data_IF_071949446214
#
_entry.id   IF_071949446214
#
_cell.length_a   1.000
_cell.length_b   1.000
_cell.length_c   1.000
_cell.angle_alpha   90.00
_cell.angle_beta   90.00
_cell.angle_gamma   90.00
#
_symmetry.space_group_name_H-M   'P 1'
#
loop_
_entity.id
_entity.type
_entity.pdbx_description
1 polymer ?
#
# COMPACT_ATOMS: atom_id res chain seq x y z
N UNK A 1 -10.42 22.35 -0.44
CA UNK A 1 -9.25 21.13 -0.55
C UNK A 1 -9.28 21.23 -2.07
N UNK A 2 -8.15 21.28 -2.89
CA UNK A 2 -7.99 21.06 -4.17
C UNK A 2 -9.20 20.36 -4.87
N UNK A 3 -9.53 19.26 -4.69
CA UNK A 3 -10.69 18.61 -5.54
C UNK A 3 -11.58 19.45 -5.45
N UNK A 4 -12.44 20.20 -4.36
CA UNK A 4 -13.81 20.98 -4.14
C UNK A 4 -13.44 22.33 -5.12
N UNK A 5 -11.87 22.93 -4.88
CA UNK A 5 -11.50 24.05 -5.91
C UNK A 5 -11.94 23.61 -7.52
N UNK A 6 -11.50 22.41 -7.49
CA UNK A 6 -12.38 21.74 -8.72
C UNK A 6 -13.42 21.63 -9.19
N UNK A 7 -14.32 22.15 -8.38
CA UNK A 7 -15.71 21.52 -8.87
C UNK A 7 -16.44 19.94 -8.29
N UNK A 8 -15.49 19.51 -7.33
CA UNK A 8 -15.93 18.10 -6.48
C UNK A 8 -16.67 18.13 -5.52
N UNK A 9 -17.75 17.53 -4.78
CA UNK A 9 -18.74 17.34 -4.27
C UNK A 9 -18.07 16.52 -3.31
N UNK A 10 -17.35 16.89 -1.75
CA UNK A 10 -16.79 16.02 -0.40
C UNK A 10 -18.53 15.76 0.32
N UNK A 11 -18.65 14.86 0.59
CA UNK A 11 -19.73 14.21 1.20
C UNK A 11 -19.12 13.63 2.51
N UNK A 12 -18.76 14.11 3.39
CA UNK A 12 -18.10 13.58 5.11
C UNK A 12 -19.02 13.11 5.55
N UNK A 13 -19.04 11.95 6.54
CA UNK A 13 -19.74 11.20 7.38
C UNK A 13 -20.66 10.40 6.50
N UNK A 14 -20.32 10.17 5.27
CA UNK A 14 -21.12 9.41 4.30
C UNK A 14 -20.49 7.99 3.94
N UNK A 15 -20.76 7.05 3.89
CA UNK A 15 -20.58 5.28 3.53
C UNK A 15 -21.03 4.52 2.48
N UNK A 16 -20.80 4.60 1.36
CA UNK A 16 -21.04 4.02 -0.02
C UNK A 16 -20.92 2.62 0.78
N UNK A 17 -22.52 2.08 0.32
CA UNK A 17 -22.59 0.68 0.90
C UNK A 17 -22.98 -0.18 -0.15
N UNK A 18 -23.49 -0.27 -1.05
CA UNK A 18 -24.09 -1.19 -1.91
C UNK A 18 -23.92 -0.27 -3.85
N UNK A 19 -23.56 -1.13 -4.35
CA UNK A 19 -23.49 -0.50 -5.80
C UNK A 19 -24.90 -0.41 -6.37
N UNK A 20 -25.59 0.93 -7.16
CA UNK A 20 -26.58 0.63 -7.85
C UNK A 20 -26.51 -0.19 -9.30
N UNK A 21 -26.81 -1.16 -9.62
CA UNK A 21 -26.48 -2.07 -10.53
C UNK A 21 -27.80 -1.77 -11.75
N UNK A 22 -27.48 -1.43 -13.01
CA UNK A 22 -28.61 -1.51 -14.15
C UNK A 22 -27.88 -1.89 -15.32
N UNK A 23 -28.58 -3.63 -15.48
CA UNK A 23 -27.90 -4.43 -17.37
C UNK A 23 -26.42 -4.47 -17.00
N UNK A 24 -25.97 -5.09 -15.89
CA UNK A 24 -24.61 -5.29 -15.70
C UNK A 24 -23.76 -4.09 -15.37
N UNK A 25 -23.91 -2.82 -15.70
CA UNK A 25 -23.37 -1.62 -15.26
C UNK A 25 -23.60 -0.88 -13.97
N UNK A 26 -22.49 -0.79 -13.16
CA UNK A 26 -22.74 0.07 -12.02
C UNK A 26 -23.08 1.41 -12.29
N UNK A 27 -23.91 2.51 -11.93
CA UNK A 27 -24.95 3.46 -11.91
C UNK A 27 -24.92 3.96 -10.79
N UNK A 28 -23.94 4.22 -9.79
CA UNK A 28 -23.66 4.89 -8.84
C UNK A 28 -24.01 3.91 -7.48
N UNK A 29 -24.07 4.70 -6.67
CA UNK A 29 -23.84 3.91 -5.23
C UNK A 29 -25.15 4.20 -4.05
N UNK A 30 -25.72 3.27 -3.01
CA UNK A 30 -26.61 3.59 -2.15
C UNK A 30 -25.50 3.86 -0.69
N UNK A 31 -25.64 5.39 -0.40
CA UNK A 31 -24.79 5.84 0.66
C UNK A 31 -25.85 5.93 1.99
N UNK A 32 -24.79 5.69 2.62
CA UNK A 32 -25.39 6.12 4.53
C UNK A 32 -24.33 7.18 4.86
N UNK A 33 -25.92 7.95 5.28
CA UNK A 33 -25.55 9.32 6.11
C UNK A 33 -25.27 8.95 7.11
N UNK A 34 -24.10 8.78 7.96
CA UNK A 34 -23.80 8.56 8.86
C UNK A 34 -24.17 9.51 10.68
N UNK A 35 -23.76 10.61 10.44
CA UNK A 35 -24.43 11.33 11.30
C UNK A 35 -26.48 11.21 11.23
N UNK A 36 -27.42 11.24 9.89
CA UNK A 36 -28.57 11.48 10.02
C UNK A 36 -29.33 9.89 9.92
N UNK A 37 -28.73 9.05 10.18
CA UNK A 37 -28.94 7.58 9.74
C UNK A 37 -29.78 7.25 8.55
N UNK A 38 -29.72 8.29 7.43
CA UNK A 38 -30.33 8.10 6.13
C UNK A 38 -29.78 7.49 5.52
N UNK A 39 -30.44 6.92 4.60
CA UNK A 39 -29.47 6.21 3.37
C UNK A 39 -30.26 7.07 1.80
N UNK A 40 -29.25 7.43 1.06
CA UNK A 40 -29.36 7.82 0.00
C UNK A 40 -28.90 7.34 -1.57
N UNK A 41 -29.28 7.52 -2.48
CA UNK A 41 -29.10 7.07 -3.74
C UNK A 41 -28.15 8.21 -4.43
N UNK A 42 -27.38 7.64 -5.03
CA UNK A 42 -26.37 8.39 -5.96
C UNK A 42 -26.12 8.25 -6.81
N UNK A 43 -26.49 8.67 -8.15
CA UNK A 43 -26.36 8.34 -9.05
C UNK A 43 -25.62 8.69 -10.26
N UNK A 44 -24.16 7.93 -11.16
CA UNK A 44 -23.75 8.77 -11.63
C UNK A 44 -23.37 7.40 -13.08
N UNK A 45 -22.57 7.89 -13.75
CA UNK A 45 -22.53 7.36 -15.24
C UNK A 45 -21.57 6.20 -15.01
N UNK A 46 -20.36 6.67 -14.02
CA UNK A 46 -19.19 5.71 -13.69
C UNK A 46 -18.69 5.95 -12.16
N UNK A 47 -18.11 4.54 -11.39
CA UNK A 47 -18.11 4.94 -10.26
C UNK A 47 -16.43 4.35 -10.11
N UNK A 48 -15.61 5.31 -9.28
CA UNK A 48 -14.10 5.07 -8.70
C UNK A 48 -14.11 4.31 -7.20
N UNK A 49 -13.63 3.01 -7.03
CA UNK A 49 -13.78 2.44 -5.84
C UNK A 49 -12.50 2.65 -5.81
N UNK A 50 -12.63 3.12 -4.50
CA UNK A 50 -11.14 4.05 -3.80
C UNK A 50 -11.38 4.10 -2.49
N UNK A 51 -11.97 2.67 -1.89
CA UNK A 51 -12.22 2.32 -0.26
C UNK A 51 -11.50 1.08 0.35
N UNK A 52 -10.27 2.07 0.05
CA UNK A 52 -8.93 1.21 1.01
C UNK A 52 -8.74 -0.23 0.49
N UNK A 53 -7.96 -0.72 1.77
CA UNK A 53 -7.25 -1.92 1.86
C UNK A 53 -8.40 -2.95 1.87
N UNK A 54 -9.39 -2.46 2.71
CA UNK A 54 -10.76 -3.65 2.97
C UNK A 54 -11.74 -3.12 2.08
N UNK A 55 -11.71 -2.72 0.83
CA UNK A 55 -12.71 -2.42 0.07
C UNK A 55 -14.06 -2.99 -0.41
N UNK A 56 -15.19 -2.59 0.57
CA UNK A 56 -16.13 -3.50 1.19
C UNK A 56 -17.14 -3.67 -0.14
N UNK A 57 -17.03 -2.14 -0.76
CA UNK A 57 -17.59 -1.86 -2.00
C UNK A 57 -17.02 -2.66 -3.58
N UNK A 58 -15.97 -2.70 -3.65
CA UNK A 58 -15.14 -3.49 -4.42
C UNK A 58 -15.17 -5.16 -4.46
N UNK A 59 -15.77 -5.06 -2.97
CA UNK A 59 -16.01 -7.14 -2.95
C UNK A 59 -17.63 -7.79 -3.38
N UNK A 60 -18.82 -5.99 -3.22
CA UNK A 60 -19.89 -6.39 -3.17
C UNK A 60 -19.76 -6.30 -4.94
N UNK A 61 -19.08 -6.36 -5.86
CA UNK A 61 -18.63 -5.95 -7.51
C UNK A 61 -18.01 -7.40 -7.92
N UNK A 62 -17.42 -7.81 -6.85
CA UNK A 62 -16.90 -9.16 -7.22
C UNK A 62 -15.82 -8.77 -7.36
N UNK A 63 -14.40 -8.20 -6.82
CA UNK A 63 -13.33 -7.92 -6.92
C UNK A 63 -13.01 -8.95 -5.47
N UNK A 64 -11.34 -9.98 -5.64
CA UNK A 64 -11.12 -10.67 -4.93
C UNK A 64 -9.33 -10.18 -4.77
N UNK A 65 -8.67 -10.38 -3.72
CA UNK A 65 -7.12 -10.55 -3.86
C UNK A 65 -6.67 -11.71 -4.54
N UNK A 66 -5.80 -11.65 -4.92
CA UNK A 66 -5.24 -13.13 -5.51
C UNK A 66 -4.35 -13.99 -4.02
N UNK A 67 -4.98 -15.02 -3.82
CA UNK A 67 -4.67 -15.14 -2.64
C UNK A 67 -3.01 -16.18 -2.35
N UNK A 68 -2.48 -16.52 -3.68
CA UNK A 68 -1.03 -17.10 -3.49
C UNK A 68 -0.28 -15.67 -3.53
N UNK A 69 -0.39 -14.74 -3.80
CA UNK A 69 0.45 -13.64 -3.97
C UNK A 69 0.42 -12.66 -2.26
N UNK A 70 1.33 -12.54 -2.33
CA UNK A 70 1.70 -11.96 -0.54
C UNK A 70 0.97 -10.50 -0.57
N UNK A 71 1.27 -10.27 0.82
CA UNK A 71 0.62 -9.02 1.40
C UNK A 71 0.99 -8.69 2.49
N UNK A 72 1.24 -7.89 2.64
CA UNK A 72 1.51 -6.95 4.00
C UNK A 72 0.25 -6.89 5.56
N UNK A 73 0.72 -7.09 6.54
CA UNK A 73 -0.47 -6.46 8.03
C UNK A 73 0.85 -5.81 8.40
N UNK A 74 -0.01 -4.44 8.33
CA UNK A 74 0.56 -3.30 9.57
C UNK A 74 0.15 -2.99 11.00
N UNK A 75 0.05 -2.48 11.81
CA UNK A 75 -0.12 -2.23 12.84
C UNK A 75 1.09 -1.01 13.05
N UNK A 76 -0.15 0.46 13.51
CA UNK A 76 0.49 1.71 14.37
C UNK A 76 -0.37 2.07 14.95
N UNK A 77 0.59 3.08 15.94
CA UNK A 77 -0.53 4.24 16.63
C UNK A 77 0.56 5.64 17.02
N UNK A 78 0.39 6.47 17.35
CA UNK A 78 0.87 7.55 17.70
C UNK A 78 1.52 8.20 19.22
N UNK A 79 2.36 8.38 19.41
CA UNK A 79 3.12 8.82 20.94
C UNK A 79 3.42 10.07 20.61
N UNK A 80 3.20 11.21 22.20
CA UNK A 80 3.78 12.32 21.88
C UNK A 80 5.65 12.21 22.17
N UNK A 81 5.95 12.79 21.50
CA UNK A 81 7.72 12.99 21.70
C UNK A 81 8.03 14.25 21.26
N UNK A 82 8.99 15.02 21.94
CA UNK A 82 9.83 16.79 21.48
C UNK A 82 10.49 16.17 20.18
N UNK A 83 10.59 15.28 19.72
CA UNK A 83 11.32 14.86 18.42
C UNK A 83 10.32 14.70 16.71
N UNK A 84 8.96 15.29 17.23
CA UNK A 84 8.29 15.12 16.38
C UNK A 84 7.75 16.04 15.09
N UNK A 85 9.10 16.93 14.95
CA UNK A 85 9.52 17.98 13.64
C UNK A 85 10.66 17.42 13.09
N UNK A 86 11.81 16.53 13.45
CA UNK A 86 12.87 15.99 12.74
C UNK A 86 12.56 15.61 11.32
N UNK A 87 13.14 15.99 10.40
CA UNK A 87 13.20 16.06 8.77
C UNK A 87 13.25 14.80 8.00
N UNK A 88 13.27 13.81 9.47
CA UNK A 88 13.68 12.58 8.45
C UNK A 88 12.80 11.55 8.84
N UNK A 89 12.41 10.19 8.08
CA UNK A 89 11.80 9.21 8.80
C UNK A 89 12.92 8.21 8.84
N UNK A 90 12.24 7.34 9.85
CA UNK A 90 13.36 6.12 10.27
C UNK A 90 12.70 4.86 9.71
N UNK A 91 13.29 3.81 9.45
CA UNK A 91 12.75 2.11 9.30
C UNK A 91 14.26 1.78 10.36
N UNK A 92 13.10 0.95 11.07
CA UNK A 92 14.47 -0.58 11.49
C UNK A 92 14.09 -1.85 10.76
N UNK A 93 14.95 -2.37 9.89
CA UNK A 93 15.29 -3.44 9.42
C UNK A 93 15.26 -4.69 10.18
N UNK A 94 15.44 -4.57 11.62
CA UNK A 94 15.36 -5.53 12.65
C UNK A 94 14.56 -5.49 13.42
N UNK A 95 13.26 -5.73 13.10
CA UNK A 95 12.33 -5.69 14.09
C UNK A 95 12.28 -6.84 15.45
N UNK A 96 12.57 -7.05 16.69
CA UNK A 96 12.72 -8.45 17.25
C UNK A 96 11.04 -7.75 18.00
N UNK A 97 10.91 -9.81 18.39
CA UNK A 97 10.14 -10.09 19.11
C UNK A 97 10.32 -9.91 20.90
N UNK A 98 9.53 -10.43 21.93
CA UNK A 98 9.84 -10.08 23.21
C UNK A 98 10.95 -10.96 23.16
N UNK A 99 11.34 -11.97 22.70
CA UNK A 99 12.42 -13.35 23.03
C UNK A 99 13.42 -12.87 21.96
N UNK A 100 13.84 -11.87 21.51
CA UNK A 100 15.00 -10.96 20.59
C UNK A 100 14.81 -11.94 18.99
N UNK A 101 13.71 -12.28 18.69
CA UNK A 101 13.62 -13.24 17.14
C UNK A 101 13.85 -12.19 16.38
N UNK A 102 14.23 -12.18 15.20
CA UNK A 102 13.96 -10.89 14.36
C UNK A 102 12.57 -11.38 13.33
N UNK A 103 11.99 -10.63 13.15
CA UNK A 103 10.62 -10.51 12.03
C UNK A 103 10.98 -10.10 10.88
N UNK A 104 10.15 -11.37 10.04
CA UNK A 104 10.52 -10.46 8.51
C UNK A 104 9.86 -9.07 8.07
N UNK A 105 9.72 -8.01 8.07
CA UNK A 105 9.37 -6.70 7.96
C UNK A 105 9.91 -5.77 8.56
N UNK A 106 9.89 -4.57 8.84
CA UNK A 106 10.44 -3.41 9.42
C UNK A 106 9.15 -2.69 10.47
N UNK A 107 9.98 -1.81 11.04
CA UNK A 107 9.60 -0.69 11.72
C UNK A 107 9.91 0.56 11.32
N UNK A 108 8.73 1.32 11.51
CA UNK A 108 8.76 2.88 10.87
C UNK A 108 8.66 3.64 12.44
N UNK A 109 9.46 4.83 12.17
CA UNK A 109 9.12 6.19 13.08
C UNK A 109 8.45 7.56 11.85
N UNK A 110 8.08 7.81 11.73
CA UNK A 110 7.43 8.72 10.78
C UNK A 110 7.49 10.44 11.97
N UNK A 111 7.90 11.36 12.27
CA UNK A 111 7.77 12.58 12.45
C UNK A 111 6.33 13.46 11.82
N UNK A 112 5.06 13.43 12.87
CA UNK A 112 4.04 14.40 12.06
C UNK A 112 4.09 16.01 12.20
N UNK A 113 4.40 16.74 13.18
CA UNK A 113 4.84 18.06 13.47
C UNK A 113 3.92 18.30 14.50
N UNK A 114 3.07 17.88 14.79
CA UNK A 114 1.56 18.10 15.80
C UNK A 114 2.22 17.56 17.07
N UNK A 115 3.24 17.28 17.64
CA UNK A 115 3.68 17.01 18.71
C UNK A 115 4.05 15.32 18.97
N UNK A 116 3.59 14.79 18.25
CA UNK A 116 3.36 13.22 17.93
C UNK A 116 4.28 12.93 16.48
N UNK A 117 5.02 11.40 17.36
CA UNK A 117 5.41 10.62 16.44
C UNK A 117 4.58 9.27 15.98
N UNK A 118 4.06 8.83 14.47
CA UNK A 118 3.76 7.57 14.21
C UNK A 118 4.90 6.85 14.15
N UNK A 119 4.32 5.51 15.15
CA UNK A 119 4.95 4.44 15.13
C UNK A 119 4.37 3.15 14.63
N UNK A 120 5.12 2.45 14.15
CA UNK A 120 4.38 1.23 13.31
C UNK A 120 5.39 0.13 13.08
N UNK A 121 4.85 -1.22 12.82
CA UNK A 121 5.74 -2.54 12.66
C UNK A 121 5.17 -3.17 11.15
N UNK A 122 5.13 -3.58 10.49
CA UNK A 122 4.99 -4.19 8.98
C UNK A 122 5.69 -5.34 8.87
N UNK A 123 4.62 -6.44 8.82
CA UNK A 123 5.27 -7.71 8.09
C UNK A 123 4.73 -8.49 7.40
N UNK A 124 5.32 -9.35 6.34
CA UNK A 124 5.23 -9.67 5.07
C UNK A 124 4.76 -11.53 5.38
N UNK A 125 3.62 -11.57 4.99
CA UNK A 125 2.85 -12.70 4.89
C UNK A 125 3.53 -14.14 4.18
N UNK A 126 4.81 -13.87 3.63
CA UNK A 126 5.60 -14.92 3.19
C UNK A 126 6.78 -15.42 4.60
N UNK A 127 6.09 -15.20 5.70
CA UNK A 127 7.25 -15.73 6.34
C UNK A 127 6.12 -17.12 7.13
N UNK A 128 6.83 -17.82 7.49
CA UNK A 128 6.15 -19.52 8.03
C UNK A 128 5.14 -19.58 8.88
N UNK A 129 5.44 -18.54 9.89
CA UNK A 129 4.92 -18.64 11.12
C UNK A 129 3.87 -17.24 11.51
N UNK A 130 4.01 -16.55 10.01
CA UNK A 130 3.09 -15.44 10.22
C UNK A 130 1.93 -15.41 10.96
N UNK A 131 1.12 -16.00 10.96
CA UNK A 131 0.16 -16.60 11.52
C UNK A 131 -0.10 -16.24 13.44
N UNK A 132 0.91 -16.77 13.55
CA UNK A 132 1.28 -16.81 15.24
C UNK A 132 2.13 -15.99 15.80
N UNK A 133 1.83 -14.31 14.84
CA UNK A 133 2.97 -13.30 15.29
C UNK A 133 1.70 -12.70 15.79
N UNK A 134 1.90 -12.14 17.18
CA UNK A 134 0.84 -11.12 17.51
C UNK A 134 1.39 -9.75 17.38
N UNK A 135 0.73 -9.33 16.16
CA UNK A 135 1.18 -8.27 16.06
C UNK A 135 1.18 -6.65 16.74
N UNK A 136 0.29 -6.63 17.62
CA UNK A 136 0.19 -5.59 18.84
C UNK A 136 1.53 -6.10 20.22
N UNK A 137 1.90 -7.36 20.49
CA UNK A 137 3.13 -7.33 20.71
C UNK A 137 4.46 -7.14 20.32
N UNK A 138 4.16 -6.78 18.67
CA UNK A 138 5.77 -6.70 18.08
C UNK A 138 5.56 -5.18 18.22
N UNK A 139 3.96 -4.09 18.14
CA UNK A 139 4.22 -2.89 18.07
C UNK A 139 4.88 -2.51 19.35
N UNK A 140 4.62 -3.44 20.79
CA UNK A 140 5.03 -2.58 21.72
C UNK A 140 6.46 -3.00 22.03
N UNK A 141 6.52 -4.11 21.54
CA UNK A 141 8.31 -4.67 22.05
C UNK A 141 9.58 -3.09 21.25
N UNK A 142 8.68 -3.36 20.12
CA UNK A 142 9.45 -1.79 19.14
C UNK A 142 9.24 -0.44 19.62
N UNK A 143 8.29 -0.05 20.25
CA UNK A 143 7.81 1.39 21.19
C UNK A 143 8.76 1.52 22.54
N UNK A 144 9.09 0.32 22.61
CA UNK A 144 10.02 -0.17 23.45
C UNK A 144 11.72 0.17 23.46
N UNK A 145 11.96 -0.54 21.93
CA UNK A 145 13.33 -1.02 21.72
C UNK A 145 13.71 1.08 20.74
N UNK A 146 12.76 1.83 20.31
CA UNK A 146 12.90 3.16 20.07
C UNK A 146 12.61 3.89 21.43
N UNK A 147 12.11 3.83 22.29
CA UNK A 147 12.07 4.74 23.29
C UNK A 147 12.52 5.80 23.88
N UNK A 148 13.83 5.64 23.99
CA UNK A 148 15.13 6.37 24.71
C UNK A 148 15.45 7.56 23.28
N UNK A 149 15.80 6.89 22.54
CA UNK A 149 16.11 7.63 20.98
C UNK A 149 15.15 8.61 20.60
N UNK A 150 13.64 8.59 20.81
CA UNK A 150 12.53 9.05 20.23
C UNK A 150 11.93 9.67 20.98
N UNK A 151 12.65 9.44 22.65
CA UNK A 151 11.99 10.30 23.75
C UNK A 151 10.81 9.89 23.76
N UNK A 152 10.21 8.75 23.66
CA UNK A 152 8.38 8.48 23.86
C UNK A 152 8.65 7.50 25.27
N UNK A 153 7.59 7.34 26.03
CA UNK A 153 7.07 6.72 26.86
C UNK A 153 5.76 5.63 26.33
N UNK A 154 6.86 4.58 26.15
CA UNK A 154 6.34 3.32 25.67
C UNK A 154 4.73 2.98 25.77
N UNK A 155 4.89 3.17 27.07
CA UNK A 155 3.32 2.47 27.74
C UNK A 155 2.21 3.74 27.65
N UNK A 156 2.50 4.80 27.40
CA UNK A 156 1.11 5.83 26.93
C UNK A 156 1.16 6.55 25.28
N UNK A 157 0.54 5.34 24.18
CA UNK A 157 0.66 6.00 23.13
C UNK A 157 -1.26 6.51 23.31
N UNK A 158 -0.68 7.56 22.51
CA UNK A 158 -2.43 8.79 22.21
C UNK A 158 -3.19 8.28 21.80
N UNK A 159 -3.59 6.98 20.98
CA UNK A 159 -4.47 6.94 20.90
C UNK A 159 -4.31 4.84 20.23
N UNK A 160 -5.75 3.98 20.61
CA UNK A 160 -5.89 2.63 20.06
C UNK A 160 -5.02 2.39 18.87
N UNK A 161 -4.42 1.37 18.96
CA UNK A 161 -3.44 0.94 17.61
C UNK A 161 -4.71 0.44 16.51
N UNK A 162 -4.06 0.98 15.64
CA UNK A 162 -5.10 0.82 14.04
C UNK A 162 -3.85 -0.79 13.15
N UNK A 163 -4.37 -1.69 13.26
CA UNK A 163 -3.89 -2.41 12.03
C UNK A 163 -4.40 -2.81 10.63
N UNK A 164 -4.03 -3.27 9.64
CA UNK A 164 -5.12 -3.61 8.59
C UNK A 164 -3.57 -4.75 7.62
N UNK A 165 -4.64 -5.42 7.00
CA UNK A 165 -3.83 -6.05 5.83
C UNK A 165 -3.58 -5.60 4.81
N UNK A 166 -2.68 -5.38 3.55
CA UNK A 166 -2.12 -4.21 2.67
C UNK A 166 -2.02 -5.35 1.57
N UNK A 167 -3.22 -4.97 0.67
CA UNK A 167 -2.95 -6.16 -0.29
C UNK A 167 -1.94 -5.00 -1.45
N UNK A 168 -0.61 -5.77 -1.83
CA UNK A 168 0.28 -5.84 -2.42
C UNK A 168 0.65 -6.05 -3.98
N UNK A 169 0.93 -5.32 -5.02
CA UNK A 169 1.83 -6.17 -6.03
C UNK A 169 0.79 -5.62 -7.12
N UNK A 170 -0.36 -5.46 -6.81
CA UNK A 170 -1.39 -5.04 -7.98
C UNK A 170 -2.61 -6.20 -7.49
N UNK A 171 -2.47 -6.96 -6.44
CA UNK A 171 -3.02 -8.15 -6.33
C UNK A 171 -4.80 -8.84 -6.46
N UNK A 172 -4.95 -7.53 -6.48
CA UNK A 172 -7.30 -7.47 -6.73
C UNK A 172 -7.31 -7.60 -7.76
N UNK A 173 -8.31 -8.55 -8.28
CA UNK A 173 -9.06 -8.43 -9.70
C UNK A 173 -10.92 -8.88 -8.95
N UNK A 174 -11.45 -8.35 -10.32
CA UNK A 174 -11.09 -7.55 -11.65
C UNK A 174 -10.57 -5.70 -11.22
N UNK A 175 -9.56 -5.21 -11.97
CA UNK A 175 -9.80 -3.76 -11.71
C UNK A 175 -10.34 -2.80 -12.21
N UNK A 176 -11.51 -3.08 -13.58
CA UNK A 176 -12.83 -2.54 -14.21
C UNK A 176 -13.42 -3.59 -14.35
N UNK A 177 -15.04 -2.55 -14.43
CA UNK A 177 -15.86 -3.43 -15.09
C UNK A 177 -16.32 -2.77 -16.06
N UNK A 178 -17.68 -2.75 -16.73
CA UNK A 178 -18.57 -1.69 -17.40
C UNK A 178 -18.51 -0.64 -17.60
N UNK A 179 -18.42 0.20 -16.05
CA UNK A 179 -18.61 1.30 -15.71
C UNK A 179 -17.79 1.48 -14.22
N UNK A 180 -17.40 1.12 -14.06
CA UNK A 180 -16.50 1.45 -12.49
C UNK A 180 -14.95 1.16 -12.75
N UNK A 181 -14.03 1.31 -12.19
CA UNK A 181 -12.54 1.12 -11.97
C UNK A 181 -12.36 1.32 -10.30
N UNK A 182 -11.02 0.14 -10.23
CA UNK A 182 -10.57 0.00 -9.14
C UNK A 182 -9.05 1.05 -8.89
N UNK A 183 -8.80 1.84 -7.97
CA UNK A 183 -7.71 2.61 -8.09
C UNK A 183 -7.01 2.18 -6.58
N UNK A 184 -5.97 2.68 -6.28
CA UNK A 184 -4.99 2.63 -4.81
C UNK A 184 -5.14 1.10 -4.33
N UNK A 185 -5.62 1.22 -2.86
CA UNK A 185 -5.25 -0.20 -1.65
C UNK A 185 -6.04 -1.01 -2.64
N UNK A 186 -7.71 -0.09 -3.32
CA UNK A 186 -8.81 -0.94 -3.44
C UNK A 186 -8.55 -1.85 -4.24
N UNK A 187 -7.26 -1.54 -5.03
CA UNK A 187 -7.31 -2.42 -6.28
C UNK A 187 -5.77 -3.11 -6.31
N UNK A 188 -5.67 -3.16 -5.00
CA UNK A 188 -4.17 -3.81 -4.06
C UNK A 188 -2.54 -2.82 -4.50
N UNK A 189 -2.77 -1.58 -5.51
CA UNK A 189 -1.80 -1.09 -5.94
C UNK A 189 -0.74 -0.65 -5.14
N UNK A 190 0.01 -1.89 -4.23
CA UNK A 190 0.85 -0.92 -3.18
C UNK A 190 2.11 -1.74 -3.38
N UNK A 191 3.14 -1.13 -3.19
CA UNK A 191 4.75 -1.43 -3.52
C UNK A 191 4.86 -2.50 -2.55
N UNK A 192 4.71 -4.15 -3.19
CA UNK A 192 5.09 -4.71 -2.36
C UNK A 192 7.04 -5.01 -1.84
N UNK A 193 7.74 -4.42 -2.13
CA UNK A 193 9.17 -4.28 -1.21
C UNK A 193 8.68 -3.15 -0.05
N UNK A 194 8.10 -2.61 0.11
CA UNK A 194 8.35 -1.40 1.53
C UNK A 194 6.44 -1.49 1.97
N UNK A 195 6.00 -1.88 1.10
CA UNK A 195 4.19 -1.63 1.67
C UNK A 195 3.82 -0.34 1.44
N UNK A 196 4.55 0.94 0.63
CA UNK A 196 4.25 2.46 0.28
C UNK A 196 3.04 1.74 -1.03
N UNK A 197 1.76 3.04 -0.58
CA UNK A 197 0.58 2.99 -0.99
C UNK A 197 -0.30 3.96 -1.39
N UNK A 198 0.61 5.25 -0.99
CA UNK A 198 -0.12 6.74 -0.95
C UNK A 198 0.62 6.79 -2.44
N UNK A 199 1.66 7.15 -3.01
CA UNK A 199 1.56 7.14 -4.29
C UNK A 199 1.48 6.51 -5.37
N UNK A 200 1.27 5.12 -5.15
CA UNK A 200 0.53 4.67 -6.54
C UNK A 200 -1.11 5.00 -6.36
N UNK A 201 -1.71 5.23 -5.02
CA UNK A 201 -2.98 5.72 -5.19
C UNK A 201 -3.03 6.78 -5.81
N UNK A 202 -2.55 7.76 -6.07
CA UNK A 202 -2.63 9.22 -6.89
C UNK A 202 -1.91 8.92 -8.16
N UNK A 203 -0.96 7.56 -8.37
CA UNK A 203 -0.70 7.70 -10.00
C UNK A 203 -1.78 6.54 -10.82
N UNK A 204 -2.29 5.78 -9.78
CA UNK A 204 -3.29 4.68 -10.59
C UNK A 204 -4.59 5.57 -10.53
N UNK A 205 -5.38 6.54 -9.77
CA UNK A 205 -6.27 8.01 -9.96
C UNK A 205 -6.11 8.91 -11.13
N UNK A 206 -4.76 8.85 -11.31
CA UNK A 206 -3.87 9.27 -12.61
C UNK A 206 -4.78 9.01 -13.83
N UNK A 207 -4.31 7.63 -13.89
CA UNK A 207 -4.37 6.60 -15.16
C UNK A 207 -5.96 6.57 -15.19
N UNK A 208 -6.67 6.05 -14.24
CA UNK A 208 -8.08 6.00 -13.60
C UNK A 208 -8.80 7.38 -14.74
N UNK A 209 -8.25 8.26 -14.25
CA UNK A 209 -8.80 10.19 -14.84
C UNK A 209 -8.87 10.17 -16.39
N UNK A 210 -7.39 9.49 -16.80
CA UNK A 210 -7.48 9.83 -18.14
C UNK A 210 -8.68 8.82 -19.10
N UNK A 211 -8.53 7.08 -18.66
CA UNK A 211 -9.49 6.66 -18.85
C UNK A 211 -10.82 7.00 -19.43
N UNK A 212 -11.02 7.49 -17.63
CA UNK A 212 -12.49 8.13 -17.72
C UNK A 212 -13.19 9.59 -18.68
N UNK A 213 -11.33 9.99 -18.76
CA UNK A 213 -11.77 11.63 -19.48
C UNK A 213 -11.72 10.91 -21.21
N UNK A 214 -11.71 9.98 -21.44
CA UNK A 214 -11.91 9.65 -22.89
C UNK A 214 -12.72 8.76 -22.91
N UNK A 215 -13.55 8.14 -21.75
CA UNK A 215 -15.07 7.40 -22.13
C UNK A 215 -15.90 8.87 -21.79
N UNK A 216 -16.03 9.55 -20.96
CA UNK A 216 -16.59 10.63 -20.88
C UNK A 216 -16.68 11.35 -22.21
N UNK A 217 -15.81 12.29 -22.69
CA UNK A 217 -15.57 12.40 -24.34
C UNK A 217 -15.84 11.74 -25.64
N UNK A 218 -15.61 10.64 -25.70
CA UNK A 218 -16.64 9.71 -26.46
C UNK A 218 -18.00 8.84 -26.66
N UNK A 219 -18.20 9.12 -25.06
CA UNK A 219 -20.02 8.52 -24.99
C UNK A 219 -19.57 6.47 -24.78
N UNK A 220 -18.22 6.29 -25.09
CA UNK A 220 -17.87 5.00 -24.93
C UNK A 220 -16.97 4.51 -24.06
N UNK A 221 -18.18 3.50 -22.77
CA UNK A 221 -17.68 2.61 -21.87
C UNK A 221 -16.52 2.08 -21.97
N UNK A 222 -16.53 1.66 -23.04
CA UNK A 222 -14.59 0.43 -23.80
C UNK A 222 -13.64 0.61 -23.03
N UNK A 223 -13.79 2.34 -23.40
CA UNK A 223 -12.46 2.92 -23.30
C UNK A 223 -11.74 2.97 -22.10
N UNK A 224 -12.54 2.29 -20.63
CA UNK A 224 -11.81 2.13 -19.48
C UNK A 224 -11.24 0.51 -19.46
N UNK A 225 -11.50 0.15 -20.66
CA UNK A 225 -11.07 -1.15 -20.52
C UNK A 225 -9.28 -1.53 -20.92
N UNK A 226 -9.30 -0.20 -21.30
CA UNK A 226 -7.63 -0.10 -21.30
C UNK A 226 -6.71 0.16 -19.73
N UNK A 227 -7.75 0.44 -18.85
CA UNK A 227 -7.22 0.55 -17.83
C UNK A 227 -6.08 -0.07 -17.00
N UNK A 228 -6.72 -1.91 -17.17
CA UNK A 228 -5.49 -3.03 -16.59
C UNK A 228 -4.11 -3.04 -17.55
N UNK A 229 -4.23 -2.77 -18.52
CA UNK A 229 -3.07 -3.09 -19.77
C UNK A 229 -2.13 -1.62 -19.35
N UNK A 230 -2.75 -0.24 -19.15
CA UNK A 230 -2.08 0.25 -18.91
C UNK A 230 -1.16 0.72 -17.49
N UNK A 231 -1.89 0.04 -16.25
CA UNK A 231 -1.19 -0.03 -15.08
C UNK A 231 -0.19 -1.40 -15.46
N UNK A 232 -0.52 -2.25 -16.12
CA UNK A 232 0.87 -3.55 -16.32
C UNK A 232 1.73 -2.97 -17.13
N UNK A 233 1.40 -1.63 -17.97
CA UNK A 233 2.73 -0.84 -18.43
C UNK A 233 3.71 -0.46 -18.08
N UNK A 234 2.78 -0.12 -17.11
CA UNK A 234 3.82 0.98 -15.94
C UNK A 234 3.91 0.61 -14.71
N UNK A 235 3.52 -0.56 -14.14
CA UNK A 235 3.70 -1.32 -12.83
C UNK A 235 3.74 -2.99 -13.18
N UNK A 236 3.98 -3.07 -14.24
CA UNK A 236 3.69 -4.79 -14.25
C UNK A 236 4.70 -5.78 -13.94
N UNK A 237 6.01 -5.13 -14.51
CA UNK A 237 7.10 -5.39 -14.64
C UNK A 237 7.68 -5.48 -13.11
N UNK A 238 7.78 -4.65 -12.47
CA UNK A 238 8.28 -3.83 -10.78
C UNK A 238 7.22 -4.82 -10.11
N UNK A 239 6.47 -4.80 -10.35
CA UNK A 239 5.13 -6.05 -9.15
C UNK A 239 5.95 -6.96 -9.27
N UNK A 240 5.61 -7.48 -10.16
CA UNK A 240 6.38 -8.96 -10.33
C UNK A 240 8.20 -9.31 -9.58
N UNK A 241 8.95 -7.74 -9.97
CA UNK A 241 10.31 -8.09 -9.40
C UNK A 241 9.83 -8.45 -7.98
N UNK A 242 9.46 -7.08 -7.24
CA UNK A 242 9.02 -7.09 -5.97
C UNK A 242 7.81 -8.07 -5.02
N UNK A 243 7.37 -8.85 -6.21
CA UNK A 243 6.78 -10.14 -5.08
C UNK A 243 7.70 -11.47 -5.04
N UNK A 244 8.71 -11.35 -6.11
CA UNK A 244 9.79 -12.14 -5.89
C UNK A 244 10.47 -12.23 -4.86
N UNK A 245 11.18 -10.37 -4.70
CA UNK A 245 11.51 -10.36 -3.49
C UNK A 245 10.74 -10.59 -2.44
N UNK A 246 9.73 -9.97 -2.11
CA UNK A 246 8.98 -10.01 -0.64
C UNK A 246 8.70 -11.76 -0.35
N UNK A 247 9.05 -12.79 -1.28
CA UNK A 247 8.91 -14.46 -0.98
C UNK A 247 10.58 -14.63 -0.55
N UNK A 248 11.33 -13.89 -1.24
CA UNK A 248 13.01 -13.92 -0.47
C UNK A 248 13.47 -13.41 0.37
N UNK A 249 12.79 -12.37 1.20
CA UNK A 249 13.15 -11.79 2.07
C UNK A 249 12.12 -12.34 3.26
N UNK A 250 11.06 -13.04 2.92
CA UNK A 250 10.11 -13.65 4.09
C UNK A 250 10.88 -14.45 4.94
N UNK A 251 12.24 -15.13 4.38
CA UNK A 251 13.47 -15.60 5.64
C UNK A 251 13.97 -15.13 6.21
N UNK A 252 14.00 -15.08 7.94
CA UNK A 252 14.57 -14.31 8.77
C UNK A 252 15.37 -14.46 8.91
N UNK A 253 16.73 -15.36 8.62
CA UNK A 253 18.22 -15.53 8.58
C UNK A 253 18.55 -14.74 7.74
N UNK A 254 17.96 -15.12 6.33
CA UNK A 254 18.31 -13.98 5.48
C UNK A 254 18.39 -12.78 5.38
N UNK A 255 17.57 -11.98 5.74
CA UNK A 255 16.95 -10.73 6.05
C UNK A 255 18.05 -10.30 7.08
N UNK A 256 18.30 -11.26 8.46
CA UNK A 256 19.70 -10.43 9.25
C UNK A 256 20.47 -10.36 8.60
N UNK A 257 21.15 -11.52 7.82
CA UNK A 257 22.70 -11.31 6.90
C UNK A 257 22.83 -10.01 6.03
N UNK A 258 21.56 -10.06 5.31
CA UNK A 258 21.33 -9.30 4.04
C UNK A 258 21.88 -7.73 5.67
N UNK A 259 20.90 -7.31 6.22
CA UNK A 259 20.85 -5.97 6.91
C UNK A 259 22.06 -5.63 7.53
N UNK A 260 23.09 -6.37 7.50
CA UNK A 260 24.01 -6.75 8.87
C UNK A 260 25.29 -6.23 7.61
N UNK A 261 25.03 -6.94 6.62
CA UNK A 261 26.46 -6.66 5.36
C UNK A 261 25.98 -4.66 4.24
N UNK A 262 24.27 -5.12 4.35
CA UNK A 262 23.83 -4.04 3.48
C UNK A 262 23.74 -2.53 4.72
N UNK A 263 23.98 -2.77 5.89
CA UNK A 263 23.96 -1.08 6.72
C UNK A 263 25.15 -0.39 6.66
N UNK A 264 26.25 -1.47 6.47
CA UNK A 264 27.61 -1.04 6.67
C UNK A 264 27.82 -0.79 5.50
N UNK A 265 27.08 -0.08 4.17
CA UNK A 265 27.80 -0.25 2.87
C UNK A 265 26.64 1.01 2.37
N UNK A 266 26.98 2.23 2.66
CA UNK A 266 26.03 3.36 1.98
C UNK A 266 25.95 3.20 0.46
N UNK A 267 26.37 2.87 -0.26
CA UNK A 267 26.15 2.53 -1.67
C UNK A 267 24.99 1.45 -1.86
N UNK A 268 25.59 0.17 -1.42
CA UNK A 268 24.77 -0.71 -1.42
C UNK A 268 23.11 -0.56 -0.94
N UNK A 269 22.97 0.58 0.44
CA UNK A 269 22.18 0.54 0.69
C UNK A 269 21.35 2.02 -0.25
N UNK A 270 21.76 2.64 -0.85
CA UNK A 270 21.68 3.92 -1.68
C UNK A 270 20.95 3.06 -3.08
N UNK A 271 21.36 1.85 -3.49
CA UNK A 271 21.13 1.31 -4.90
C UNK A 271 19.37 0.07 -4.15
N UNK A 272 19.55 -0.16 -2.88
CA UNK A 272 18.30 -0.81 -2.43
C UNK A 272 17.01 0.18 -1.80
N UNK A 273 17.73 0.78 -1.82
CA UNK A 273 16.29 2.29 -1.73
C UNK A 273 15.48 2.31 -2.71
N UNK A 274 17.00 2.88 -4.15
CA UNK A 274 16.62 3.43 -5.08
C UNK A 274 15.54 2.48 -5.79
N UNK A 275 15.49 1.06 -5.72
CA UNK A 275 15.15 0.06 -6.10
C UNK A 275 13.93 -0.43 -5.52
N UNK A 276 13.74 -0.12 -4.15
CA UNK A 276 12.65 -0.40 -3.12
C UNK A 276 11.49 0.40 -3.26
N UNK A 277 12.00 2.26 -3.52
CA UNK A 277 11.24 2.96 -3.39
C UNK A 277 10.64 3.61 -4.88
N UNK A 278 10.86 2.57 -6.02
CA UNK A 278 10.93 2.71 -7.59
C UNK A 278 11.45 3.89 -8.18
N UNK A 279 12.63 4.31 -7.41
CA UNK A 279 13.06 5.63 -7.95
C UNK A 279 14.48 5.39 -9.47
N UNK A 280 14.15 4.38 -9.83
CA UNK A 280 15.33 3.89 -10.85
C UNK A 280 14.93 4.38 -12.09
N UNK A 281 15.68 5.25 -12.90
CA UNK A 281 15.72 5.86 -14.12
C UNK A 281 15.79 5.12 -15.00
N UNK A 282 15.22 4.71 -16.45
CA UNK A 282 15.06 3.99 -17.55
C UNK A 282 16.48 4.45 -18.25
N UNK A 283 16.53 5.65 -18.54
CA UNK A 283 17.85 6.27 -19.37
C UNK A 283 19.26 6.24 -18.46
N UNK A 284 19.52 5.80 -16.99
CA UNK A 284 20.54 5.56 -16.33
C UNK A 284 21.01 4.11 -16.41
N UNK A 285 22.43 4.40 -16.35
CA UNK A 285 23.29 3.36 -16.56
C UNK A 285 24.14 2.72 -15.45
N UNK A 286 23.04 3.06 -14.08
CA UNK A 286 23.79 3.06 -12.63
C UNK A 286 23.92 1.56 -12.17
N UNK A 287 25.10 1.18 -11.69
CA UNK A 287 24.82 -0.67 -11.16
C UNK A 287 23.43 -1.09 -10.39
N UNK A 288 22.38 0.09 -9.95
CA UNK A 288 20.63 -0.01 -9.23
C UNK A 288 20.14 -0.65 -10.07
N UNK A 289 20.42 0.02 -11.35
CA UNK A 289 19.77 0.13 -12.85
C UNK A 289 19.75 -1.58 -13.54
N UNK A 290 21.66 -1.75 -13.42
CA UNK A 290 22.11 -3.18 -13.98
C UNK A 290 21.35 -4.22 -13.36
N UNK A 291 21.83 -3.84 -11.94
CA UNK A 291 20.98 -4.88 -10.72
C UNK A 291 19.41 -5.07 -10.62
N UNK A 292 18.80 -4.17 -10.86
CA UNK A 292 17.06 -4.83 -10.98
C UNK A 292 16.66 -4.93 -12.84
N UNK A 293 17.75 -4.71 -14.09
CA UNK A 293 17.58 -4.96 -15.02
C UNK A 293 18.01 -6.55 -14.93
N UNK A 294 19.11 -7.15 -14.20
CA UNK A 294 19.37 -8.78 -14.07
C UNK A 294 17.90 -9.39 -13.30
N UNK A 295 17.57 -8.55 -12.19
CA UNK A 295 16.22 -9.60 -11.24
C UNK A 295 15.22 -9.39 -12.45
N UNK A 296 14.93 -8.22 -13.27
CA UNK A 296 13.71 -8.26 -14.22
C UNK A 296 14.09 -9.51 -15.18
N UNK A 297 15.25 -9.59 -15.79
CA UNK A 297 15.32 -10.99 -16.59
C UNK A 297 14.74 -12.25 -16.04
N UNK A 298 15.60 -12.23 -14.74
CA UNK A 298 15.05 -13.44 -14.04
C UNK A 298 13.48 -13.75 -13.98
N UNK A 299 13.29 -12.88 -13.96
CA UNK A 299 11.15 -13.12 -13.08
C UNK A 299 10.66 -13.03 -14.79
N UNK A 300 11.03 -12.62 -15.52
CA UNK A 300 10.38 -12.86 -17.14
C UNK A 300 10.57 -14.30 -17.31
N UNK A 301 11.62 -14.85 -16.60
CA UNK A 301 11.60 -16.35 -17.13
C UNK A 301 10.72 -17.20 -15.77
N UNK A 302 9.65 -16.87 -14.76
CA UNK A 302 9.69 -16.85 -14.29
C UNK A 302 7.92 -16.86 -14.36
N UNK A 303 7.20 -17.59 -15.08
CA UNK A 303 5.60 -17.24 -15.52
C UNK A 303 4.87 -16.71 -14.00
N UNK A 304 5.38 -17.32 -12.52
CA UNK A 304 3.93 -17.44 -11.38
C UNK A 304 5.29 -15.98 -10.45
N UNK A 305 5.97 -15.60 -10.68
CA UNK A 305 6.51 -14.40 -9.92
C UNK A 305 5.50 -13.60 -9.62
#
# INVERSE_FOLDING_TARGET
>A
FNAEKSGAVLLQGHEAVTPIMEKGCVRGAVVNDLDGKRKMAIRSDYVVVADGANSRFGRSLGTARTKSWPYGTAIRTYWVSPRHQEPWIESALDVQDRNGNSMPGYGWIFPVGDGTINVGVGLLSTFKKFKDVNTSHLLDSYAHMVADRWEIDPTKPECRATSGKIPMGGSVFPKVGATHLMIGDAAGSVNPFNGEGIDYAYETARIAAGVLHDALASGDASALQQYPGLLDAEYGQYFKVARLFARVIGRPALMRELSRVGIHSRTLMEWVLRIMANLLRPDEKGPAEVAYAMAARIVRLAPNA
#
